data_IF_505565026441
#
_entry.id   IF_505565026441
#
_cell.length_a   1.000
_cell.length_b   1.000
_cell.length_c   1.000
_cell.angle_alpha   90.00
_cell.angle_beta   90.00
_cell.angle_gamma   90.00
#
_symmetry.space_group_name_H-M   'P 1'
#
loop_
_entity.id
_entity.type
_entity.pdbx_description
1 polymer ?
#
# COMPACT_ATOMS: atom_id res chain seq x y z
N UNK A 1 6.18 -6.10 -5.48
CA UNK A 1 7.17 -5.39 -4.97
C UNK A 1 8.90 -5.85 -6.06
N UNK A 2 8.93 -4.94 -6.91
CA UNK A 2 10.21 -5.43 -7.77
C UNK A 2 11.83 -5.17 -6.97
N UNK A 3 12.67 -5.95 -7.34
CA UNK A 3 14.24 -6.19 -6.68
C UNK A 3 14.31 -5.84 -7.70
N UNK A 4 15.45 -4.35 -7.29
CA UNK A 4 16.25 -3.35 -7.17
C UNK A 4 17.44 -3.65 -7.34
N UNK A 5 18.78 -2.72 -7.47
CA UNK A 5 20.50 -2.30 -6.92
C UNK A 5 20.18 -1.00 -6.39
N UNK A 6 20.31 -0.60 -5.55
CA UNK A 6 19.82 1.34 -5.15
C UNK A 6 21.34 1.68 -5.34
N UNK A 7 22.22 0.83 -6.08
CA UNK A 7 23.46 1.65 -6.16
C UNK A 7 23.26 2.35 -7.85
N UNK A 8 22.49 1.62 -8.89
CA UNK A 8 22.20 1.95 -10.34
C UNK A 8 21.75 3.27 -10.87
N UNK A 9 22.23 4.32 -10.01
CA UNK A 9 21.05 5.19 -10.23
C UNK A 9 20.81 6.17 -11.37
N UNK A 10 22.26 6.00 -12.18
CA UNK A 10 21.92 6.28 -13.25
C UNK A 10 21.46 5.60 -14.87
N UNK A 11 21.26 4.32 -13.95
CA UNK A 11 20.45 3.53 -14.92
C UNK A 11 18.87 3.64 -14.68
N UNK A 12 18.05 3.73 -13.62
CA UNK A 12 16.89 4.14 -12.99
C UNK A 12 16.78 5.41 -13.62
N UNK A 13 17.57 6.73 -13.98
CA UNK A 13 16.60 8.19 -14.81
C UNK A 13 16.03 7.57 -15.47
N UNK A 14 16.72 6.35 -16.42
CA UNK A 14 16.53 6.29 -18.06
C UNK A 14 15.22 4.58 -17.99
N UNK A 15 15.16 4.29 -16.77
CA UNK A 15 14.07 3.01 -16.85
C UNK A 15 12.78 3.39 -16.83
N UNK A 16 12.13 3.32 -17.83
CA UNK A 16 10.60 3.56 -17.98
C UNK A 16 10.10 2.15 -17.52
N UNK A 17 9.63 2.23 -16.15
CA UNK A 17 8.87 1.02 -16.20
C UNK A 17 7.27 1.17 -16.21
N UNK A 18 6.30 -0.15 -16.28
CA UNK A 18 4.75 0.37 -16.38
C UNK A 18 4.22 0.45 -15.41
N UNK A 19 5.10 0.97 -14.60
CA UNK A 19 4.44 2.02 -12.84
C UNK A 19 4.92 3.09 -13.35
N UNK A 20 5.54 3.81 -14.13
CA UNK A 20 6.43 4.67 -14.41
C UNK A 20 4.93 5.98 -14.33
N UNK A 21 4.93 6.86 -13.16
CA UNK A 21 4.39 8.13 -12.97
C UNK A 21 3.84 8.75 -14.33
N UNK A 22 5.15 9.00 -15.19
CA UNK A 22 5.51 10.11 -16.07
C UNK A 22 4.95 9.26 -17.14
N UNK A 23 4.30 7.99 -17.75
CA UNK A 23 3.52 7.77 -18.64
C UNK A 23 1.72 7.38 -17.93
N UNK A 24 1.52 7.67 -16.88
CA UNK A 24 0.31 7.66 -16.35
C UNK A 24 -0.24 9.34 -16.52
N UNK A 25 0.89 10.32 -16.35
CA UNK A 25 0.63 11.76 -16.28
C UNK A 25 1.17 12.27 -17.59
N UNK A 26 1.76 12.37 -18.65
CA UNK A 26 1.72 12.24 -19.67
C UNK A 26 1.00 12.93 -20.58
N UNK A 27 -0.45 12.28 -20.78
CA UNK A 27 -1.83 12.92 -21.43
C UNK A 27 -1.80 14.39 -20.16
N UNK A 28 -2.34 14.29 -19.21
CA UNK A 28 -2.53 15.77 -18.11
C UNK A 28 -1.14 16.22 -18.53
N UNK A 29 0.06 16.26 -18.51
CA UNK A 29 0.97 16.78 -18.77
C UNK A 29 1.34 18.02 -20.18
N UNK A 30 0.44 16.86 -21.14
CA UNK A 30 0.41 17.61 -22.66
C UNK A 30 -0.74 18.63 -22.40
N UNK A 31 -2.06 18.00 -22.10
CA UNK A 31 -3.30 19.06 -21.89
C UNK A 31 -2.93 20.56 -21.03
N UNK A 32 -1.84 20.31 -19.84
CA UNK A 32 -1.68 21.57 -19.28
C UNK A 32 -0.53 22.36 -20.21
N UNK A 33 0.44 21.72 -21.01
CA UNK A 33 1.25 22.58 -21.50
C UNK A 33 0.54 23.37 -22.59
N UNK A 34 -0.26 22.44 -23.74
CA UNK A 34 -1.44 23.49 -24.45
C UNK A 34 -1.95 25.00 -23.78
N UNK A 35 -2.43 24.10 -22.42
CA UNK A 35 -3.34 25.33 -21.43
C UNK A 35 -2.50 26.25 -21.07
N UNK A 36 -1.02 25.94 -20.75
CA UNK A 36 0.10 27.37 -20.10
C UNK A 36 0.34 28.01 -21.44
N UNK A 37 0.80 27.35 -22.73
CA UNK A 37 0.81 27.78 -23.59
C UNK A 37 -0.37 29.16 -24.30
N UNK A 38 -1.17 28.62 -24.10
CA UNK A 38 -3.15 29.44 -24.45
C UNK A 38 -2.81 30.81 -23.72
N UNK A 39 -2.62 30.44 -22.03
CA UNK A 39 -2.06 31.53 -21.08
C UNK A 39 -1.67 32.80 -21.54
N UNK A 40 -0.27 32.05 -21.73
CA UNK A 40 0.88 32.56 -21.92
C UNK A 40 0.98 33.39 -23.33
N UNK A 41 0.44 33.34 -24.42
CA UNK A 41 -0.03 33.95 -25.60
C UNK A 41 -1.09 34.65 -25.26
N UNK A 42 -2.00 34.48 -24.79
CA UNK A 42 -3.33 35.56 -24.25
C UNK A 42 -2.68 36.56 -23.42
N UNK A 43 -1.29 36.43 -22.61
CA UNK A 43 -1.14 37.36 -21.83
C UNK A 43 -0.28 38.28 -22.48
N UNK A 44 0.56 37.33 -23.61
CA UNK A 44 1.89 38.35 -23.75
C UNK A 44 1.53 38.96 -25.43
N UNK A 45 0.65 38.35 -26.10
CA UNK A 45 0.26 39.06 -27.02
C UNK A 45 -0.71 40.21 -27.53
N UNK A 46 -1.85 39.27 -26.43
CA UNK A 46 -3.06 39.97 -26.54
C UNK A 46 -3.72 41.40 -25.73
N UNK A 47 -3.46 40.45 -24.28
CA UNK A 47 -3.62 41.36 -23.08
C UNK A 47 -2.57 42.30 -22.81
N UNK A 48 -1.52 42.58 -22.99
CA UNK A 48 -0.19 43.32 -22.72
C UNK A 48 -0.37 43.54 -21.12
N UNK A 49 -1.03 43.15 -20.63
CA UNK A 49 -1.32 43.86 -19.21
C UNK A 49 0.24 44.28 -18.58
N UNK A 50 -0.20 45.57 -18.00
CA UNK A 50 0.80 46.46 -17.77
C UNK A 50 1.81 46.19 -16.47
N UNK A 51 3.19 45.98 -16.06
CA UNK A 51 3.72 45.01 -14.96
C UNK A 51 2.90 45.65 -13.62
N UNK A 52 2.19 46.65 -13.68
CA UNK A 52 1.29 47.56 -12.35
C UNK A 52 0.00 46.46 -12.03
N UNK A 53 -0.48 45.49 -12.52
CA UNK A 53 -1.33 44.70 -12.45
C UNK A 53 -1.54 43.64 -10.73
N UNK A 54 -2.72 43.79 -10.70
CA UNK A 54 -2.87 42.98 -8.78
C UNK A 54 -2.49 41.14 -8.86
N UNK A 55 -2.43 40.86 -10.36
CA UNK A 55 -2.25 39.60 -10.76
C UNK A 55 -0.45 39.28 -10.43
N UNK A 56 0.48 40.44 -10.30
CA UNK A 56 1.70 39.97 -10.34
C UNK A 56 1.85 39.40 -9.18
N UNK A 57 1.15 40.36 -7.86
CA UNK A 57 1.09 39.47 -6.29
C UNK A 57 0.61 38.04 -6.31
N UNK A 58 0.24 37.18 -7.20
CA UNK A 58 0.26 36.07 -7.37
C UNK A 58 1.13 35.15 -7.16
N UNK A 59 2.11 35.39 -7.59
CA UNK A 59 3.69 34.95 -7.27
C UNK A 59 3.85 34.93 -5.70
N UNK A 60 3.26 35.71 -4.67
CA UNK A 60 3.70 35.69 -3.38
C UNK A 60 2.31 34.44 -3.13
N UNK A 61 1.60 34.35 -3.29
CA UNK A 61 0.60 33.76 -3.23
C UNK A 61 0.89 32.21 -3.48
N UNK A 62 1.17 31.96 -4.59
CA UNK A 62 1.84 30.47 -5.03
C UNK A 62 2.97 29.84 -3.90
N UNK A 63 3.92 31.17 -3.48
CA UNK A 63 4.90 30.81 -2.88
C UNK A 63 4.56 30.17 -1.48
N UNK A 64 3.77 30.88 -0.82
CA UNK A 64 3.22 30.69 0.18
C UNK A 64 1.86 29.00 0.21
N UNK A 65 1.27 29.11 -0.69
CA UNK A 65 0.67 27.78 -1.56
C UNK A 65 1.24 27.04 -1.74
N UNK A 66 2.60 27.09 -2.12
CA UNK A 66 3.71 26.23 -2.28
C UNK A 66 4.74 25.58 -1.24
N UNK A 67 4.53 26.24 -0.05
CA UNK A 67 5.32 25.97 1.00
C UNK A 67 4.16 24.69 1.42
N UNK A 68 2.78 25.28 1.61
CA UNK A 68 1.85 24.45 2.41
C UNK A 68 1.29 22.92 1.41
N UNK A 69 1.57 22.99 0.01
CA UNK A 69 1.18 21.47 -0.54
C UNK A 69 2.64 20.62 -0.17
N UNK A 70 3.70 21.54 -0.29
CA UNK A 70 4.67 21.15 0.08
C UNK A 70 4.37 19.72 1.50
N UNK A 71 4.16 20.69 2.31
CA UNK A 71 4.18 20.06 4.06
C UNK A 71 3.20 19.19 3.62
N UNK A 72 1.95 19.34 3.33
CA UNK A 72 0.82 18.43 2.56
C UNK A 72 1.21 17.00 2.34
N UNK A 73 1.87 16.94 0.65
CA UNK A 73 2.51 15.81 0.46
C UNK A 73 3.77 15.57 1.22
N UNK A 74 4.04 15.72 2.17
CA UNK A 74 5.10 14.95 2.85
C UNK A 74 4.69 14.51 4.06
N UNK A 75 3.55 14.81 4.68
CA UNK A 75 2.59 13.85 5.74
C UNK A 75 1.68 12.81 4.70
N UNK A 76 1.12 13.16 3.89
CA UNK A 76 0.46 12.35 3.20
C UNK A 76 1.49 11.08 2.99
N UNK A 77 2.83 11.27 1.87
CA UNK A 77 3.23 10.24 2.09
C UNK A 77 4.03 9.52 2.87
N UNK A 78 4.38 10.02 3.99
CA UNK A 78 4.73 9.40 5.52
C UNK A 78 3.58 8.56 5.89
N UNK A 79 2.38 9.05 5.81
CA UNK A 79 1.48 7.99 6.39
C UNK A 79 0.71 6.58 5.34
N UNK A 80 1.53 7.44 4.46
CA UNK A 80 1.36 5.80 3.22
C UNK A 80 2.41 5.34 3.47
N UNK A 81 3.56 5.53 3.44
CA UNK A 81 4.69 5.08 3.93
C UNK A 81 4.67 4.04 5.02
N UNK A 82 4.32 4.76 6.54
CA UNK A 82 4.04 3.81 7.97
C UNK A 82 2.89 2.87 8.03
N UNK A 83 1.81 2.73 6.67
CA UNK A 83 1.20 1.98 6.60
C UNK A 83 1.57 0.63 6.10
N UNK A 84 2.36 1.23 4.80
CA UNK A 84 2.76 -0.08 3.94
C UNK A 84 4.31 -0.78 4.92
N UNK A 85 4.85 0.01 5.80
CA UNK A 85 6.09 -0.72 6.53
C UNK A 85 5.13 -1.39 7.78
N UNK A 86 4.19 -1.12 8.12
CA UNK A 86 2.99 -2.18 8.91
C UNK A 86 2.73 -2.93 8.60
N UNK A 87 2.28 -2.76 7.41
CA UNK A 87 1.86 -4.47 6.78
C UNK A 87 3.41 -5.55 6.69
N UNK A 88 4.10 -4.75 5.79
CA UNK A 88 5.58 -5.90 6.15
C UNK A 88 5.96 -5.78 7.22
N UNK A 89 5.84 -5.11 8.11
CA UNK A 89 6.59 -5.94 10.00
C UNK A 89 4.88 -7.07 9.96
N UNK A 90 3.90 -6.75 9.89
CA UNK A 90 3.12 -7.70 10.05
C UNK A 90 3.57 -9.09 9.69
N UNK A 91 3.43 -8.87 7.94
CA UNK A 91 3.81 -10.71 7.37
C UNK A 91 5.31 -10.82 8.02
N UNK A 92 6.27 -9.97 8.43
CA UNK A 92 7.58 -10.82 8.96
C UNK A 92 7.05 -10.95 10.46
N UNK A 93 6.51 -10.66 11.10
CA UNK A 93 5.73 -11.42 11.94
C UNK A 93 5.23 -12.66 12.09
N UNK A 94 4.65 -12.96 11.34
CA UNK A 94 3.66 -14.09 10.27
C UNK A 94 5.07 -15.36 10.29
N UNK A 95 5.85 -15.17 9.44
CA UNK A 95 6.89 -15.96 8.91
C UNK A 95 7.66 -16.20 10.38
N UNK A 96 7.73 -15.40 10.75
CA UNK A 96 8.81 -15.76 12.63
C UNK A 96 7.88 -16.66 13.18
N UNK A 97 6.62 -16.00 13.73
CA UNK A 97 5.95 -17.40 14.14
C UNK A 97 5.50 -18.40 13.76
N UNK A 98 5.17 -18.47 12.49
CA UNK A 98 5.42 -19.81 12.11
C UNK A 98 5.99 -20.74 11.69
N UNK A 99 7.57 -20.59 11.88
CA UNK A 99 8.68 -21.01 11.74
C UNK A 99 9.01 -21.31 13.64
N UNK A 100 8.48 -20.48 14.45
CA UNK A 100 8.58 -20.87 16.08
C UNK A 100 8.00 -22.28 16.00
N UNK A 101 6.61 -21.43 15.64
CA UNK A 101 5.46 -22.95 16.18
C UNK A 101 6.18 -24.13 15.26
N UNK A 102 6.71 -24.13 13.96
CA UNK A 102 6.87 -25.58 13.61
C UNK A 102 7.97 -26.16 13.97
N UNK A 103 9.08 -25.17 14.52
CA UNK A 103 10.39 -25.77 15.56
C UNK A 103 9.67 -26.71 16.75
N UNK A 104 8.86 -25.42 17.57
CA UNK A 104 8.20 -26.06 18.76
C UNK A 104 7.93 -27.20 18.93
N UNK A 105 6.76 -27.49 17.64
CA UNK A 105 6.48 -29.01 17.06
C UNK A 105 6.84 -30.25 16.71
N UNK A 106 8.34 -29.67 16.57
CA UNK A 106 8.82 -30.90 15.64
C UNK A 106 9.64 -30.99 16.75
N UNK A 107 10.07 -30.78 17.92
CA UNK A 107 10.54 -30.36 19.01
C UNK A 107 9.79 -31.38 20.13
N UNK A 108 8.08 -31.22 20.11
CA UNK A 108 6.97 -32.09 20.98
C UNK A 108 6.90 -33.20 20.23
N UNK A 109 6.40 -32.62 19.09
CA UNK A 109 6.24 -34.10 18.59
C UNK A 109 6.98 -35.57 18.15
N UNK A 110 6.86 -36.53 18.32
CA UNK A 110 8.36 -37.48 18.21
C UNK A 110 7.63 -37.19 16.20
N UNK A 111 9.05 -37.96 15.62
CA UNK A 111 9.08 -38.58 14.64
C UNK A 111 7.91 -38.81 14.15
N UNK A 112 7.82 -40.07 14.90
CA UNK A 112 6.64 -41.33 14.40
C UNK A 112 5.19 -40.72 14.13
N UNK A 113 4.78 -39.47 14.81
CA UNK A 113 3.35 -39.06 14.88
C UNK A 113 3.54 -37.96 13.49
N UNK A 114 3.85 -38.75 12.46
CA UNK A 114 3.86 -38.47 10.86
C UNK A 114 2.68 -37.63 10.81
N UNK A 115 1.83 -37.99 10.91
CA UNK A 115 0.22 -37.43 11.38
C UNK A 115 0.08 -35.93 11.16
N UNK A 116 0.46 -36.05 12.73
CA UNK A 116 0.06 -34.46 13.12
C UNK A 116 1.09 -33.29 12.71
N UNK A 117 2.28 -33.79 12.51
CA UNK A 117 3.63 -33.17 11.81
C UNK A 117 3.10 -32.72 10.56
N UNK A 118 2.38 -33.73 9.27
CA UNK A 118 1.72 -33.69 8.16
C UNK A 118 0.80 -32.09 8.34
N UNK A 119 -0.07 -32.58 9.33
CA UNK A 119 -1.02 -31.90 9.81
C UNK A 119 -0.63 -30.20 9.48
N UNK A 120 0.10 -30.15 10.93
CA UNK A 120 0.43 -28.81 11.24
C UNK A 120 1.57 -28.01 9.74
N UNK A 121 2.59 -29.12 9.34
CA UNK A 121 2.93 -28.27 8.32
C UNK A 121 1.72 -28.00 7.00
N UNK A 122 1.03 -28.33 6.56
CA UNK A 122 0.29 -28.12 5.56
C UNK A 122 -0.45 -26.68 6.06
N UNK A 123 -0.93 -26.71 7.47
CA UNK A 123 -2.20 -25.85 7.90
C UNK A 123 -1.81 -24.78 8.18
N UNK A 124 -0.49 -24.51 8.65
CA UNK A 124 0.28 -23.44 8.71
C UNK A 124 0.32 -22.78 7.47
N UNK A 125 1.05 -23.75 6.68
CA UNK A 125 1.30 -22.89 5.42
C UNK A 125 0.11 -22.41 4.31
N UNK A 126 -0.84 -23.21 5.14
CA UNK A 126 -2.26 -22.80 4.30
C UNK A 126 -2.89 -21.50 4.81
N UNK A 127 -2.91 -21.29 6.10
CA UNK A 127 -3.03 -20.00 6.86
C UNK A 127 -2.43 -18.80 6.32
N UNK A 128 -1.03 -18.76 5.81
CA UNK A 128 -0.34 -17.40 4.86
C UNK A 128 -0.77 -17.55 3.62
N UNK A 129 -0.82 -18.77 2.75
CA UNK A 129 -1.91 -18.35 2.12
C UNK A 129 -3.02 -18.30 1.51
N UNK A 130 -4.38 -18.26 2.80
CA UNK A 130 -5.32 -17.98 2.54
C UNK A 130 -5.20 -16.48 3.14
N UNK A 131 -4.73 -16.10 4.04
CA UNK A 131 -4.04 -14.95 4.73
C UNK A 131 -4.14 -14.00 3.18
N UNK A 132 -3.35 -14.29 2.50
CA UNK A 132 -2.52 -13.25 1.26
C UNK A 132 -3.79 -12.97 0.30
N UNK A 133 -4.92 -14.15 -0.17
CA UNK A 133 -5.76 -14.14 -0.97
C UNK A 133 -6.98 -13.52 -0.03
N UNK A 134 -7.01 -13.40 0.83
CA UNK A 134 -8.13 -12.61 1.85
C UNK A 134 -7.49 -10.94 1.19
N UNK A 135 -6.64 -10.55 1.71
CA UNK A 135 -6.03 -9.14 1.75
C UNK A 135 -5.76 -8.45 0.15
N UNK A 136 -5.87 -9.89 -0.79
CA UNK A 136 -6.37 -9.33 -1.71
C UNK A 136 -7.91 -9.15 -2.25
N UNK A 137 -8.92 -9.93 -1.59
CA UNK A 137 -10.31 -9.71 -1.67
C UNK A 137 -10.67 -8.63 -1.69
N UNK A 138 -11.16 -7.65 -2.72
CA UNK A 138 -12.70 -6.80 -2.59
C UNK A 138 -13.38 -6.85 -1.24
N UNK A 139 -13.81 -8.01 -1.15
CA UNK A 139 -14.85 -8.66 0.06
C UNK A 139 -14.34 -7.78 1.16
N UNK A 140 -12.64 -8.30 1.64
CA UNK A 140 -12.31 -7.51 2.76
C UNK A 140 -12.70 -6.12 2.82
N UNK A 141 -12.35 -5.33 1.72
CA UNK A 141 -11.94 -3.59 1.73
C UNK A 141 -13.67 -3.41 1.97
N UNK A 142 -14.82 -4.08 1.53
CA UNK A 142 -15.89 -3.56 2.05
C UNK A 142 -16.52 -4.34 3.59
N UNK A 143 -15.75 -4.83 3.79
CA UNK A 143 -16.29 -5.12 5.52
C UNK A 143 -16.83 -4.27 6.90
N UNK A 144 -16.50 -2.64 5.95
CA UNK A 144 -16.35 -1.45 7.37
C UNK A 144 -17.45 -1.53 6.90
N UNK A 145 -18.45 -0.99 5.25
CA UNK A 145 -19.43 -0.29 5.00
C UNK A 145 -21.05 -1.41 5.16
N UNK A 146 -21.82 -0.53 6.08
CA UNK A 146 -22.64 -1.37 6.41
C UNK A 146 -24.15 -1.65 5.50
N UNK A 147 -23.73 -0.83 4.92
CA UNK A 147 -24.19 -0.93 3.39
C UNK A 147 -24.11 -1.66 2.31
N UNK A 148 -24.95 -2.83 1.92
CA UNK A 148 -24.74 -3.77 0.84
C UNK A 148 -24.66 -3.19 -0.77
N UNK A 149 -23.21 -3.09 -1.19
CA UNK A 149 -23.31 -2.28 -2.61
C UNK A 149 -23.95 -3.17 -3.54
N UNK A 150 -24.55 -2.44 -4.33
CA UNK A 150 -25.77 -3.17 -4.90
C UNK A 150 -24.96 -3.87 -6.45
N UNK A 151 -23.63 -4.14 -6.35
CA UNK A 151 -23.26 -4.77 -7.34
C UNK A 151 -22.34 -5.99 -7.39
N UNK A 152 -22.71 -6.55 -6.31
CA UNK A 152 -22.03 -8.01 -5.86
C UNK A 152 -23.49 -8.76 -5.46
N UNK A 153 -23.94 -9.27 -6.49
CA UNK A 153 -25.05 -10.39 -6.21
C UNK A 153 -24.44 -11.80 -5.96
N UNK A 154 -23.04 -12.50 -6.40
CA UNK A 154 -23.02 -13.82 -6.30
C UNK A 154 -21.79 -14.22 -5.66
N UNK A 155 -21.72 -14.68 -4.35
CA UNK A 155 -20.83 -15.53 -3.73
C UNK A 155 -21.51 -15.83 -2.29
N UNK A 156 -20.83 -16.90 -2.23
CA UNK A 156 -20.73 -17.69 -0.43
C UNK A 156 -19.47 -18.38 -0.11
N UNK A 157 -18.25 -17.39 0.21
CA UNK A 157 -18.20 -15.73 0.95
C UNK A 157 -18.67 -15.83 2.11
N UNK A 158 -19.66 -16.18 2.55
CA UNK A 158 -20.16 -15.79 3.68
C UNK A 158 -19.26 -15.41 5.25
N UNK A 159 -18.11 -16.41 5.03
CA UNK A 159 -17.63 -16.66 6.14
C UNK A 159 -15.70 -16.42 6.59
N UNK A 160 -15.36 -16.06 7.32
CA UNK A 160 -13.88 -15.08 7.55
C UNK A 160 -13.10 -16.09 7.56
N UNK A 161 -12.49 -16.89 6.09
CA UNK A 161 -11.39 -17.64 5.56
C UNK A 161 -10.09 -17.85 6.95
N UNK A 162 -9.72 -17.03 7.11
CA UNK A 162 -8.73 -16.92 8.10
C UNK A 162 -8.67 -17.50 9.23
N UNK A 163 -10.19 -17.21 9.57
CA UNK A 163 -10.56 -17.64 11.04
C UNK A 163 -10.63 -19.40 11.16
N UNK A 164 -11.60 -19.49 9.73
CA UNK A 164 -11.75 -21.20 9.86
C UNK A 164 -10.43 -22.19 9.94
N UNK A 165 -9.46 -21.49 9.20
CA UNK A 165 -7.89 -22.22 8.83
C UNK A 165 -7.58 -21.61 10.88
N UNK A 166 -7.32 -20.65 11.38
CA UNK A 166 -7.14 -20.78 12.78
C UNK A 166 -7.43 -21.87 13.52
N UNK A 167 -8.78 -21.74 13.21
CA UNK A 167 -9.63 -22.61 14.59
C UNK A 167 -9.28 -24.04 14.06
N UNK A 168 -8.85 -24.49 13.22
CA UNK A 168 -8.44 -26.23 12.57
C UNK A 168 -6.81 -26.01 13.50
N UNK A 169 -6.22 -25.05 13.37
CA UNK A 169 -5.31 -25.39 14.20
C UNK A 169 -4.91 -25.01 15.69
N UNK A 170 -6.32 -24.24 16.46
CA UNK A 170 -6.43 -24.43 17.55
C UNK A 170 -6.90 -25.61 17.64
N UNK A 171 -7.84 -26.34 17.55
CA UNK A 171 -8.69 -27.22 17.34
C UNK A 171 -7.55 -28.91 17.73
N UNK A 172 -6.88 -28.28 16.47
CA UNK A 172 -5.66 -29.74 16.32
C UNK A 172 -4.58 -29.76 17.67
N UNK A 173 -4.20 -28.25 18.20
CA UNK A 173 -3.17 -28.44 19.49
C UNK A 173 -4.23 -28.81 20.65
N UNK A 174 -5.15 -28.26 20.71
CA UNK A 174 -6.32 -28.28 21.63
C UNK A 174 -6.78 -30.72 22.03
N UNK A 175 -6.64 -31.04 20.66
CA UNK A 175 -6.82 -32.20 20.64
C UNK A 175 -5.63 -33.03 20.65
N UNK A 176 -3.93 -32.53 20.60
CA UNK A 176 -2.99 -33.33 21.11
C UNK A 176 -2.86 -33.07 22.51
N UNK A 177 -3.70 -32.29 23.39
CA UNK A 177 -3.53 -32.18 24.87
C UNK A 177 -4.50 -33.36 25.20
N UNK A 178 -5.66 -33.28 25.03
CA UNK A 178 -6.76 -34.24 25.18
C UNK A 178 -6.66 -35.61 25.38
N UNK A 179 -5.72 -35.88 23.92
CA UNK A 179 -4.68 -37.59 23.54
C UNK A 179 -3.78 -37.78 24.67
N UNK A 180 -3.35 -36.97 25.34
CA UNK A 180 -1.91 -36.67 26.43
C UNK A 180 -0.61 -36.66 25.68
N UNK A 181 -0.69 -36.42 24.05
CA UNK A 181 0.52 -36.24 23.49
C UNK A 181 1.38 -34.66 23.63
N UNK A 182 0.31 -33.89 24.28
CA UNK A 182 1.58 -32.29 24.40
C UNK A 182 0.73 -32.30 26.12
N UNK A 183 1.46 -31.85 26.55
CA UNK A 183 1.27 -31.00 28.44
C UNK A 183 0.79 -30.09 28.52
N UNK A 184 0.51 -29.44 29.08
CA UNK A 184 -0.55 -28.14 29.50
C UNK A 184 0.60 -27.22 29.26
N UNK A 185 1.88 -27.13 29.78
CA UNK A 185 3.11 -26.25 29.74
C UNK A 185 3.37 -26.08 28.26
N UNK A 186 2.94 -26.89 27.58
CA UNK A 186 3.65 -26.97 25.84
C UNK A 186 2.52 -26.39 25.41
N UNK A 187 1.28 -26.73 25.95
CA UNK A 187 0.00 -26.16 25.08
C UNK A 187 -0.14 -24.65 25.30
N UNK A 188 0.33 -24.12 26.45
CA UNK A 188 0.22 -22.34 26.71
C UNK A 188 1.61 -21.93 26.10
N UNK A 189 3.21 -22.94 25.68
CA UNK A 189 3.98 -22.38 25.20
C UNK A 189 3.37 -22.28 23.44
N UNK A 190 2.64 -23.22 23.24
CA UNK A 190 2.18 -22.94 21.61
C UNK A 190 1.33 -22.18 21.61
N UNK A 191 0.36 -21.81 22.03
CA UNK A 191 -0.91 -20.65 22.58
C UNK A 191 -0.30 -19.31 21.91
N UNK A 192 0.70 -19.04 22.20
CA UNK A 192 1.03 -17.54 22.28
C UNK A 192 1.20 -17.34 20.58
N UNK A 193 2.05 -18.70 19.79
CA UNK A 193 2.32 -18.58 18.45
C UNK A 193 0.97 -18.53 17.79
N UNK A 194 0.40 -19.59 18.39
CA UNK A 194 -1.51 -19.45 17.38
C UNK A 194 -2.30 -18.52 17.56
N UNK A 195 -2.34 -17.32 18.93
CA UNK A 195 -2.85 -16.64 19.01
C UNK A 195 -1.96 -15.53 17.78
N UNK A 196 -0.91 -15.84 17.79
CA UNK A 196 -0.03 -14.36 17.00
C UNK A 196 -0.84 -14.50 15.26
N UNK A 197 -0.86 -15.74 15.07
CA UNK A 197 -1.82 -15.91 13.86
C UNK A 197 -3.09 -14.78 13.60
N UNK A 198 -4.36 -15.03 14.43
CA UNK A 198 -5.10 -14.05 14.42
C UNK A 198 -5.24 -12.55 14.51
N UNK A 199 -3.98 -12.32 15.35
CA UNK A 199 -3.38 -11.07 15.51
C UNK A 199 -3.41 -10.52 14.37
N UNK A 200 -2.11 -11.08 13.72
CA UNK A 200 -1.49 -10.70 12.52
C UNK A 200 -2.89 -10.42 11.42
N UNK A 201 -3.75 -11.26 11.68
CA UNK A 201 -4.78 -10.84 10.33
C UNK A 201 -5.59 -9.94 11.03
N UNK A 202 -5.63 -9.82 12.00
CA UNK A 202 -6.92 -8.32 12.43
C UNK A 202 -6.18 -7.38 12.18
N UNK A 203 -4.62 -7.06 12.23
CA UNK A 203 -3.69 -5.82 12.22
C UNK A 203 -4.04 -5.66 10.63
N UNK A 204 -3.66 -6.56 9.76
CA UNK A 204 -3.73 -6.75 8.07
C UNK A 204 -4.81 -6.27 7.46
N UNK A 205 -6.18 -6.85 8.29
CA UNK A 205 -7.54 -5.95 8.06
C UNK A 205 -7.81 -4.53 7.98
N UNK A 206 -7.32 -4.52 9.59
CA UNK A 206 -7.30 -2.67 10.36
C UNK A 206 -6.66 -2.08 9.04
N UNK A 207 -5.51 -2.44 8.36
CA UNK A 207 -4.58 -1.69 7.74
C UNK A 207 -5.70 -1.29 6.20
N UNK A 208 -5.80 -2.58 5.57
CA UNK A 208 -6.67 -2.52 4.51
C UNK A 208 -7.92 -1.85 4.27
N UNK A 209 -8.80 -2.00 5.56
CA UNK A 209 -10.53 -1.48 5.89
C UNK A 209 -10.60 0.08 6.13
N UNK A 210 -9.40 0.21 6.51
CA UNK A 210 -9.37 1.74 7.21
C UNK A 210 -8.73 2.53 6.73
N UNK A 211 -9.09 2.90 4.90
CA UNK A 211 -7.85 3.80 3.93
C UNK A 211 -7.54 5.02 4.81
N UNK A 212 -7.07 5.66 4.14
CA UNK A 212 -6.69 7.77 4.80
C UNK A 212 -8.09 8.47 4.45
N UNK A 213 -8.72 9.14 5.97
CA UNK A 213 -9.52 9.47 5.03
C UNK A 213 -9.72 10.13 4.26
N UNK A 214 -11.21 9.99 3.21
CA UNK A 214 -11.41 10.50 1.72
C UNK A 214 -11.06 11.86 1.53
N UNK A 215 -11.89 12.45 2.66
CA UNK A 215 -11.35 14.30 2.62
C UNK A 215 -10.29 14.60 2.72
N UNK A 216 -9.31 14.05 3.13
CA UNK A 216 -7.89 14.31 3.37
C UNK A 216 -6.92 14.15 1.82
N UNK A 217 -7.53 13.25 1.04
CA UNK A 217 -7.16 12.53 0.21
C UNK A 217 -7.75 13.15 -1.16
N UNK A 218 -9.20 13.91 -1.35
CA UNK A 218 -9.45 14.59 -2.59
C UNK A 218 -9.16 16.21 -2.25
N UNK A 219 -8.16 16.79 -0.81
CA UNK A 219 -8.02 17.83 -0.83
C UNK A 219 -6.91 17.69 -1.59
N UNK A 220 -6.07 17.22 -1.46
CA UNK A 220 -4.34 17.43 -1.87
C UNK A 220 -4.72 17.46 -3.33
N UNK A 221 -5.84 16.66 -4.15
CA UNK A 221 -5.93 15.95 -5.59
C UNK A 221 -6.43 17.27 -5.85
N UNK A 222 -7.44 17.92 -5.26
CA UNK A 222 -7.98 19.40 -5.48
C UNK A 222 -7.12 20.57 -5.38
N UNK A 223 -6.17 20.85 -4.46
CA UNK A 223 -5.32 21.65 -4.36
C UNK A 223 -4.43 21.39 -5.35
N UNK A 224 -3.26 20.41 -5.58
CA UNK A 224 -2.49 20.52 -6.72
C UNK A 224 -3.41 20.90 -8.22
N UNK A 225 -4.22 20.60 -8.33
CA UNK A 225 -4.99 21.23 -8.96
C UNK A 225 -5.26 22.47 -9.38
N UNK A 226 -5.76 22.97 -8.83
CA UNK A 226 -6.31 24.38 -8.35
C UNK A 226 -4.52 24.98 -8.35
N UNK A 227 -3.58 24.46 -7.60
CA UNK A 227 -2.08 24.97 -7.60
C UNK A 227 -1.37 25.62 -9.30
N UNK A 228 -1.59 24.49 -9.88
CA UNK A 228 -1.70 23.91 -11.14
C UNK A 228 -1.96 24.95 -11.93
N UNK A 229 -3.18 24.92 -12.12
CA UNK A 229 -3.87 25.64 -12.93
C UNK A 229 -3.90 27.60 -12.52
N UNK A 230 -3.61 27.72 -11.88
CA UNK A 230 -3.39 29.21 -11.63
C UNK A 230 -2.17 29.51 -11.83
N UNK A 231 -0.95 28.73 -11.64
CA UNK A 231 0.15 28.78 -12.20
C UNK A 231 0.81 29.52 -13.18
N UNK A 232 0.22 29.77 -14.48
CA UNK A 232 0.80 30.36 -15.93
C UNK A 232 0.50 31.31 -15.29
N UNK A 233 -0.91 32.19 -14.60
CA UNK A 233 -1.47 33.90 -14.57
C UNK A 233 -0.19 34.02 -13.39
N UNK A 234 0.36 33.55 -12.63
CA UNK A 234 1.17 33.98 -12.22
C UNK A 234 2.68 34.42 -12.44
N UNK A 235 3.31 33.61 -13.08
CA UNK A 235 4.47 33.51 -13.37
C UNK A 235 4.74 33.86 -15.06
N UNK A 236 3.93 34.19 -15.69
CA UNK A 236 4.06 34.27 -17.31
C UNK A 236 4.42 35.57 -17.04
N UNK A 237 4.46 36.52 -16.43
CA UNK A 237 4.88 38.07 -15.99
C UNK A 237 6.56 37.97 -15.97
N UNK A 238 6.91 37.06 -15.12
CA UNK A 238 8.34 37.08 -14.92
C UNK A 238 9.38 36.05 -15.91
N UNK A 239 8.19 35.14 -16.42
CA UNK A 239 9.17 33.73 -16.93
C UNK A 239 8.85 34.05 -18.80
N UNK A 240 7.53 34.56 -19.10
CA UNK A 240 7.21 34.57 -20.58
C UNK A 240 7.09 33.55 -20.65
N UNK A 241 7.12 32.65 -22.15
CA UNK A 241 7.22 31.46 -22.45
C UNK A 241 7.54 30.24 -21.87
N UNK A 242 8.49 30.25 -20.82
CA UNK A 242 9.36 29.41 -20.06
C UNK A 242 8.42 29.05 -18.93
N UNK A 243 7.21 29.68 -18.84
CA UNK A 243 6.34 29.36 -17.99
C UNK A 243 5.68 27.78 -18.05
N UNK A 244 5.96 27.68 -19.24
CA UNK A 244 5.06 26.50 -20.10
C UNK A 244 5.44 25.09 -19.32
N UNK A 245 7.37 25.02 -20.03
CA UNK A 245 7.61 23.63 -19.22
C UNK A 245 7.67 23.84 -17.55
N UNK A 246 8.24 24.70 -17.18
CA UNK A 246 8.05 24.91 -15.80
C UNK A 246 6.62 24.55 -14.74
N UNK A 247 5.83 24.71 -15.47
CA UNK A 247 4.17 24.01 -14.64
C UNK A 247 4.05 23.15 -15.37
N UNK A 248 4.40 22.44 -16.28
CA UNK A 248 4.63 20.80 -16.83
C UNK A 248 5.60 20.05 -15.52
N UNK A 249 6.26 20.93 -15.43
CA UNK A 249 7.60 19.93 -14.70
C UNK A 249 7.24 20.33 -13.14
N UNK A 250 6.67 21.45 -12.05
CA UNK A 250 5.86 21.22 -11.26
C UNK A 250 4.84 20.09 -11.03
N UNK A 251 3.72 20.21 -12.14
CA UNK A 251 2.54 19.31 -11.83
C UNK A 251 3.39 18.07 -11.93
N UNK A 252 4.41 17.75 -12.99
CA UNK A 252 4.58 16.29 -12.91
C UNK A 252 5.64 15.76 -11.15
N UNK A 253 6.16 16.77 -10.89
CA UNK A 253 6.60 16.63 -9.31
C UNK A 253 5.78 16.39 -8.44
N UNK A 254 4.43 17.04 -8.32
CA UNK A 254 3.51 17.26 -6.91
C UNK A 254 2.46 16.35 -7.59
N UNK A 255 2.16 15.83 -8.50
CA UNK A 255 1.62 14.86 -9.02
C UNK A 255 1.97 13.39 -9.40
N UNK A 256 3.24 13.11 -9.34
CA UNK A 256 4.14 12.03 -9.04
C UNK A 256 4.45 11.09 -7.05
N UNK A 257 4.37 12.41 -6.64
CA UNK A 257 4.49 12.09 -4.94
C UNK A 257 3.05 11.65 -4.65
N UNK A 258 1.67 12.43 -4.56
CA UNK A 258 1.05 12.02 -4.93
C UNK A 258 0.54 10.59 -5.06
N UNK A 259 0.70 10.04 -6.51
CA UNK A 259 0.48 8.94 -7.15
C UNK A 259 1.26 8.06 -6.33
N UNK A 260 2.70 8.03 -6.15
CA UNK A 260 3.39 7.58 -5.13
C UNK A 260 2.86 7.07 -3.77
N UNK A 261 2.54 7.46 -3.24
CA UNK A 261 1.85 8.02 -1.84
C UNK A 261 0.39 7.23 -1.95
N UNK A 262 -0.21 7.46 -3.19
CA UNK A 262 -1.77 6.47 -3.62
C UNK A 262 -0.87 4.39 -3.63
N UNK A 263 -0.05 4.58 -4.80
CA UNK A 263 -0.03 3.21 -4.50
C UNK A 263 0.87 2.16 -3.39
N UNK A 264 1.68 3.39 -2.70
CA UNK A 264 1.88 2.37 -1.58
C UNK A 264 0.85 2.40 -0.20
N UNK A 265 -0.05 2.97 -0.13
CA UNK A 265 -1.02 3.54 0.47
C UNK A 265 -1.92 1.86 0.92
N UNK A 266 -2.08 1.12 -0.73
CA UNK A 266 -2.73 -0.33 -0.23
C UNK A 266 -1.59 -0.95 -0.44
N UNK A 267 -0.87 -1.77 0.94
CA UNK A 267 0.48 -2.45 0.22
C UNK A 267 -0.22 -4.00 0.64
N UNK A 268 -1.79 -4.19 0.29
CA UNK A 268 -1.66 -5.33 0.00
C UNK A 268 -2.85 -5.63 -1.50
N UNK A 269 -2.70 -4.84 -2.64
CA UNK A 269 -3.33 -4.66 -3.58
C UNK A 269 -2.22 -5.37 -4.51
N UNK A 270 -2.12 -4.98 -5.82
CA UNK A 270 -1.90 -6.15 -7.10
C UNK A 270 -0.85 -5.33 -7.61
N UNK A 271 -0.32 -4.15 -7.21
CA UNK A 271 0.51 -2.89 -7.92
C UNK A 271 1.55 -3.54 -7.83
N UNK A 272 2.79 -2.73 -8.40
CA UNK A 272 4.05 -3.26 -8.71
C UNK A 272 4.59 -3.28 -7.03
N UNK A 273 4.32 -1.75 -6.41
CA UNK A 273 5.01 -1.72 -5.06
C UNK A 273 4.82 -2.25 -4.28
N UNK A 274 3.74 -3.45 -4.07
CA UNK A 274 2.81 -3.74 -3.06
C UNK A 274 3.58 -4.63 -2.57
N UNK A 275 3.06 -5.15 -1.30
CA UNK A 275 4.25 -6.48 -0.61
C UNK A 275 3.99 -7.69 -1.46
N UNK A 276 5.24 -8.43 -1.97
CA UNK A 276 4.75 -9.97 -2.17
C UNK A 276 4.05 -11.19 -1.34
N UNK A 277 2.49 -11.23 -0.64
CA UNK A 277 2.47 -11.50 0.23
C UNK A 277 2.41 -13.09 -0.47
N UNK A 278 2.13 -13.57 -1.74
CA UNK A 278 1.78 -14.59 -2.12
C UNK A 278 3.41 -15.73 -1.97
N UNK A 279 4.19 -14.61 -2.23
CA UNK A 279 5.64 -15.03 -2.25
C UNK A 279 6.45 -15.36 -0.90
N UNK A 280 5.85 -14.25 0.26
CA UNK A 280 6.05 -14.32 1.43
C UNK A 280 5.64 -15.57 1.55
N UNK A 281 4.35 -16.06 1.45
CA UNK A 281 3.59 -17.36 2.16
C UNK A 281 3.96 -18.54 1.36
N UNK A 282 4.58 -18.92 0.42
CA UNK A 282 5.60 -19.57 -0.41
C UNK A 282 6.86 -20.16 0.02
N UNK A 283 7.60 -18.80 0.75
CA UNK A 283 8.56 -19.21 1.53
C UNK A 283 8.60 -19.35 3.11
N UNK A 284 7.12 -19.28 3.50
CA UNK A 284 6.90 -19.65 4.81
C UNK A 284 6.48 -21.09 4.51
N UNK A 285 5.60 -21.28 3.62
CA UNK A 285 5.49 -23.33 3.42
C UNK A 285 7.33 -23.63 2.95
N UNK A 286 7.86 -23.18 2.72
CA UNK A 286 9.36 -24.32 1.98
C UNK A 286 10.05 -24.04 3.69
N UNK A 287 9.51 -23.08 4.32
CA UNK A 287 10.78 -22.97 5.67
C UNK A 287 9.88 -24.08 6.48
N UNK A 288 8.68 -23.73 6.89
CA UNK A 288 8.19 -25.16 7.68
C UNK A 288 8.42 -26.43 6.89
N UNK A 289 7.99 -26.81 5.65
CA UNK A 289 8.68 -28.03 5.19
C UNK A 289 10.08 -28.63 5.37
N UNK A 290 10.90 -27.87 5.33
CA UNK A 290 12.16 -28.23 5.97
C UNK A 290 11.95 -28.31 7.37
N UNK A 291 11.15 -28.27 8.29
CA UNK A 291 11.16 -28.00 9.84
C UNK A 291 10.51 -29.64 10.06
N UNK A 292 8.80 -29.52 9.93
CA UNK A 292 8.07 -30.59 9.76
C UNK A 292 7.76 -31.76 8.66
#
# INVERSE_FOLDING_TARGET
MISYNPKEWFTFIFRFHKSDTLRQLAPLMAALGVYSWAVAYMELEYWKLSENNHLRNLTVIHSLLGFVISMLLVFRTNTAYDRWWEGRRLWGSLVNNSRNLAIKLAAILPPEDASNRHFFKRVIALYASTLAAHLQSEATRLALDEQEHPDLKDLDKSKHLPNQVATLLFGRANKLYEENKIKEAQLIVLNGELLSFTDVCGACERIKNTPIPFSYSIFIKKFIFFYVMTMPFGFVFSLGYWVIPVVIFVFYVLASIELIAEEIEDPFGGDANDLPTFKIASNIKKHIGEIL
#
